data_IF_946628547192
#
_entry.id   IF_946628547192
#
_cell.length_a   1.000
_cell.length_b   1.000
_cell.length_c   1.000
_cell.angle_alpha   90.00
_cell.angle_beta   90.00
_cell.angle_gamma   90.00
#
_symmetry.space_group_name_H-M   'P 1'
#
loop_
_entity.id
_entity.type
_entity.pdbx_description
1 polymer ?
#
# COMPACT_ATOMS: atom_id res chain seq x y z
N UNK A 1 0.61 -6.28 35.86
CA UNK A 1 0.58 -6.03 34.93
C UNK A 1 2.14 -5.78 34.82
N UNK A 2 2.56 -6.30 33.25
CA UNK A 2 4.10 -6.01 32.88
C UNK A 2 4.25 -4.69 32.89
N UNK A 3 5.29 -3.84 33.43
CA UNK A 3 5.50 -2.54 33.11
C UNK A 3 6.00 -2.46 31.77
N UNK A 4 5.46 -1.87 31.11
CA UNK A 4 5.80 -0.96 29.96
C UNK A 4 7.87 -1.34 29.40
N UNK A 5 8.11 -1.65 28.45
CA UNK A 5 9.41 -1.65 29.02
C UNK A 5 10.06 0.07 28.31
N UNK A 6 11.29 0.25 28.59
CA UNK A 6 11.74 1.30 28.60
C UNK A 6 11.48 1.96 27.21
N UNK A 7 11.24 3.21 26.89
CA UNK A 7 11.32 3.89 25.43
C UNK A 7 12.80 3.71 24.69
N UNK A 8 13.94 3.74 25.20
CA UNK A 8 15.18 3.45 24.77
C UNK A 8 15.70 2.16 24.44
N UNK A 9 14.37 1.02 24.63
CA UNK A 9 14.24 -0.33 24.02
C UNK A 9 13.65 -0.35 22.49
N UNK A 10 13.08 0.59 22.42
CA UNK A 10 11.66 0.81 21.04
C UNK A 10 12.58 1.50 20.30
N UNK A 11 13.34 2.68 20.57
CA UNK A 11 14.63 3.02 19.37
C UNK A 11 15.20 2.08 18.63
N UNK A 12 15.71 0.89 19.03
CA UNK A 12 16.36 -0.62 18.79
C UNK A 12 15.96 -0.97 17.83
N UNK A 13 14.31 -1.64 17.52
CA UNK A 13 13.11 -1.73 16.82
C UNK A 13 12.93 -1.06 15.92
N UNK A 14 13.35 0.49 16.12
CA UNK A 14 13.30 1.08 14.62
C UNK A 14 13.98 0.20 13.48
N UNK A 15 13.57 -0.17 12.35
CA UNK A 15 14.65 -0.73 10.85
C UNK A 15 15.75 0.25 11.29
N UNK A 16 16.61 -0.17 10.97
CA UNK A 16 17.54 0.61 10.99
C UNK A 16 17.87 1.20 9.15
N UNK A 17 16.64 1.96 8.91
CA UNK A 17 16.67 2.70 8.07
C UNK A 17 17.16 3.48 8.09
N UNK A 18 18.70 3.94 8.57
CA UNK A 18 19.66 4.87 7.93
C UNK A 18 19.36 4.90 6.24
N UNK A 19 19.03 6.20 6.44
CA UNK A 19 18.54 6.92 4.86
C UNK A 19 20.05 6.96 4.54
N UNK A 20 20.44 6.38 3.45
CA UNK A 20 21.99 6.99 2.56
C UNK A 20 22.09 8.35 3.40
N UNK A 21 21.44 9.09 3.52
CA UNK A 21 21.74 10.39 4.15
C UNK A 21 21.85 10.68 6.07
N UNK A 22 21.48 9.73 5.99
CA UNK A 22 21.38 10.04 8.13
C UNK A 22 20.67 10.84 8.27
N UNK A 23 19.76 11.00 7.97
CA UNK A 23 18.29 11.98 8.38
C UNK A 23 17.34 11.08 9.24
N UNK A 24 17.71 11.78 10.40
CA UNK A 24 16.28 10.93 11.31
C UNK A 24 14.91 11.47 10.65
N UNK A 25 13.58 10.80 11.28
CA UNK A 25 12.69 11.41 11.21
C UNK A 25 11.92 12.21 12.04
N UNK A 26 12.64 12.39 13.07
CA UNK A 26 12.04 13.31 13.94
C UNK A 26 12.40 15.18 13.92
N UNK A 27 13.09 15.17 12.82
CA UNK A 27 13.56 16.60 12.62
C UNK A 27 12.76 17.76 11.85
N UNK A 28 11.04 17.14 11.71
CA UNK A 28 10.46 18.30 10.70
C UNK A 28 9.85 19.14 10.89
N UNK A 29 10.20 19.78 12.49
CA UNK A 29 9.90 20.79 12.82
C UNK A 29 10.95 22.20 12.48
N UNK A 30 10.78 22.59 11.31
CA UNK A 30 11.67 24.08 10.84
C UNK A 30 10.71 24.48 10.21
N UNK A 31 10.22 25.55 10.40
CA UNK A 31 9.56 26.83 9.89
C UNK A 31 10.00 27.10 7.74
N UNK A 32 9.01 27.05 7.22
CA UNK A 32 9.30 27.12 5.92
C UNK A 32 10.26 28.79 5.59
N UNK A 33 11.28 28.73 4.47
CA UNK A 33 11.83 30.05 4.57
C UNK A 33 10.58 31.01 3.56
N UNK A 34 10.60 32.23 3.96
CA UNK A 34 9.56 32.64 3.23
C UNK A 34 10.05 32.82 1.64
N UNK A 35 9.51 32.89 0.58
CA UNK A 35 10.11 33.01 -0.71
C UNK A 35 10.56 34.49 -1.42
N UNK A 36 11.71 34.91 -1.31
CA UNK A 36 11.86 36.11 -1.98
C UNK A 36 11.73 36.32 -3.73
N UNK A 37 11.04 37.71 -3.68
CA UNK A 37 10.53 38.50 -4.73
C UNK A 37 11.80 38.34 -5.76
N UNK A 38 11.46 37.57 -7.00
CA UNK A 38 12.55 37.81 -8.04
C UNK A 38 12.20 37.47 -9.53
N UNK A 39 11.63 39.40 -10.13
CA UNK A 39 11.20 39.39 -11.36
C UNK A 39 12.27 39.20 -12.37
N UNK A 40 11.92 38.51 -13.33
CA UNK A 40 12.66 38.44 -14.63
C UNK A 40 11.15 38.27 -15.70
N UNK A 41 11.40 39.38 -16.24
CA UNK A 41 11.03 39.63 -17.57
C UNK A 41 11.71 38.91 -18.57
N UNK A 42 11.11 37.99 -19.83
CA UNK A 42 11.90 37.16 -20.88
C UNK A 42 10.73 37.27 -21.52
N UNK A 43 11.21 38.32 -23.06
CA UNK A 43 11.00 38.67 -24.49
C UNK A 43 10.51 37.13 -25.02
N UNK A 44 9.32 36.72 -25.80
CA UNK A 44 8.91 35.94 -27.25
C UNK A 44 9.13 36.13 -28.36
N UNK A 45 10.26 35.30 -29.23
CA UNK A 45 10.12 35.76 -30.29
C UNK A 45 8.73 34.73 -31.23
N UNK A 46 8.25 34.81 -32.06
CA UNK A 46 7.68 34.61 -33.28
C UNK A 46 7.48 33.11 -33.72
N UNK A 47 6.19 32.64 -34.20
CA UNK A 47 6.11 31.84 -34.58
C UNK A 47 6.21 31.89 -36.60
N UNK A 48 6.62 30.82 -36.52
CA UNK A 48 6.87 30.23 -38.05
C UNK A 48 6.17 28.95 -38.72
N UNK A 49 5.16 28.94 -39.54
CA UNK A 49 4.50 27.76 -39.89
C UNK A 49 5.16 27.21 -40.72
N UNK A 50 5.31 25.87 -40.61
CA UNK A 50 5.40 24.94 -41.99
C UNK A 50 4.15 23.58 -41.76
N UNK A 51 4.04 23.18 -42.86
CA UNK A 51 3.19 22.70 -43.62
C UNK A 51 3.97 21.05 -43.79
N UNK A 52 2.39 20.53 -43.14
CA UNK A 52 2.05 18.81 -43.93
C UNK A 52 3.27 17.66 -44.06
N UNK A 53 2.30 16.55 -43.93
CA UNK A 53 2.22 15.50 -44.52
C UNK A 53 3.55 14.29 -44.06
N UNK A 54 3.03 13.19 -43.80
CA UNK A 54 3.78 11.63 -42.76
C UNK A 54 2.65 11.02 -42.06
N UNK A 55 1.98 10.35 -43.03
CA UNK A 55 1.15 8.88 -43.01
C UNK A 55 1.68 8.08 -41.90
N UNK A 56 1.03 7.22 -41.35
CA UNK A 56 1.53 5.91 -40.52
C UNK A 56 1.92 5.92 -39.17
N UNK A 57 1.43 6.39 -37.97
CA UNK A 57 1.43 6.06 -36.78
C UNK A 57 0.94 5.06 -36.47
N UNK A 58 2.12 3.77 -36.76
CA UNK A 58 1.95 2.71 -35.54
C UNK A 58 1.93 3.17 -33.93
N UNK A 59 0.92 3.02 -33.58
CA UNK A 59 0.81 2.97 -32.19
C UNK A 59 0.97 1.94 -31.29
N UNK A 60 2.59 2.10 -31.18
CA UNK A 60 2.89 0.69 -29.87
C UNK A 60 2.69 1.20 -29.00
N UNK A 61 1.71 0.05 -28.72
CA UNK A 61 1.11 -0.02 -27.47
C UNK A 61 2.38 -0.21 -26.78
N UNK A 62 2.34 1.04 -25.97
CA UNK A 62 3.60 0.73 -24.48
C UNK A 62 3.55 -0.29 -23.71
N UNK A 63 4.04 -1.43 -23.51
CA UNK A 63 4.23 -1.94 -22.97
C UNK A 63 4.38 -1.73 -22.09
N UNK A 64 2.95 -2.38 -20.85
CA UNK A 64 3.24 -2.14 -19.24
C UNK A 64 4.52 -2.18 -19.48
N UNK A 65 4.88 -1.37 -17.82
CA UNK A 65 5.78 -1.01 -17.41
C UNK A 65 6.36 -2.18 -16.93
N UNK A 66 7.19 -3.54 -16.73
CA UNK A 66 7.15 -4.40 -15.57
C UNK A 66 7.39 -3.88 -14.62
N UNK A 67 7.47 -4.58 -13.39
CA UNK A 67 7.69 -4.44 -11.76
C UNK A 67 8.64 -3.89 -11.74
N UNK A 68 8.78 -2.54 -10.79
CA UNK A 68 9.71 -2.36 -10.74
C UNK A 68 11.45 -2.97 -10.01
N UNK A 69 10.88 -4.31 -9.80
CA UNK A 69 11.88 -5.47 -9.27
C UNK A 69 11.21 -6.41 -9.41
N UNK A 70 12.06 -7.86 -9.63
CA UNK A 70 12.20 -8.89 -8.94
C UNK A 70 11.13 -9.35 -7.37
N UNK A 71 10.50 -10.27 -7.48
CA UNK A 71 10.66 -10.68 -6.03
C UNK A 71 11.40 -11.23 -5.06
N UNK A 72 12.36 -10.62 -4.07
CA UNK A 72 13.51 -10.82 -3.12
C UNK A 72 12.18 -11.63 -2.08
N UNK A 73 12.44 -12.96 -2.11
CA UNK A 73 11.57 -13.80 -1.24
C UNK A 73 12.48 -14.12 0.33
N UNK A 74 13.77 -14.22 -0.34
CA UNK A 74 15.34 -14.41 0.51
C UNK A 74 16.26 -14.02 0.13
N UNK A 75 16.60 -13.23 1.07
CA UNK A 75 18.43 -12.66 0.84
C UNK A 75 19.41 -12.85 2.21
N UNK A 76 20.39 -13.50 2.13
CA UNK A 76 21.82 -14.28 3.43
C UNK A 76 22.09 -12.73 3.89
N UNK A 77 22.15 -11.37 3.54
CA UNK A 77 21.91 -10.43 3.94
C UNK A 77 20.89 -10.24 5.08
N UNK A 78 20.06 -10.42 4.87
CA UNK A 78 18.97 -10.31 6.14
C UNK A 78 19.51 -10.79 7.48
N UNK A 79 18.97 -9.72 8.09
CA UNK A 79 19.15 -10.10 9.83
C UNK A 79 18.31 -11.07 10.29
N UNK A 80 18.40 -11.95 10.79
CA UNK A 80 17.21 -12.35 11.81
C UNK A 80 17.28 -11.40 13.35
N UNK A 81 15.57 -11.66 13.68
CA UNK A 81 15.19 -10.68 14.74
C UNK A 81 16.19 -10.40 15.77
N UNK A 82 16.08 -9.06 16.62
CA UNK A 82 16.82 -9.21 17.87
C UNK A 82 16.06 -9.54 19.04
N UNK A 83 16.38 -11.15 20.13
CA UNK A 83 15.94 -11.33 20.39
C UNK A 83 15.17 -10.20 21.57
N UNK A 84 13.79 -10.62 22.32
CA UNK A 84 13.29 -9.53 23.31
C UNK A 84 12.20 -10.14 23.60
N UNK A 85 11.26 -9.28 24.62
CA UNK A 85 10.19 -10.03 25.06
C UNK A 85 8.93 -9.97 23.57
N UNK A 86 7.96 -10.96 23.67
CA UNK A 86 6.82 -10.39 22.82
C UNK A 86 6.12 -9.51 22.87
N UNK A 87 5.77 -9.15 21.81
CA UNK A 87 4.59 -7.97 20.84
C UNK A 87 3.94 -7.85 20.80
N UNK A 88 2.87 -6.65 20.33
CA UNK A 88 2.03 -6.60 19.14
C UNK A 88 2.24 -6.03 18.65
N UNK A 89 2.02 -5.82 17.08
CA UNK A 89 2.22 -5.61 15.49
C UNK A 89 0.92 -5.18 14.83
N UNK A 90 0.43 -3.92 14.38
CA UNK A 90 -0.48 -3.77 13.42
C UNK A 90 0.52 -3.16 12.23
N UNK A 91 0.76 -3.61 11.40
CA UNK A 91 1.11 -3.41 9.95
C UNK A 91 -0.20 -2.91 8.75
N UNK A 92 -0.17 -1.61 9.11
CA UNK A 92 -1.20 -1.49 8.22
C UNK A 92 -0.58 -0.39 6.31
N UNK A 93 -0.79 -1.44 5.32
CA UNK A 93 -0.13 -0.75 4.13
C UNK A 93 -1.18 0.06 3.42
N UNK A 94 -0.91 0.77 2.65
CA UNK A 94 -1.91 1.58 2.18
C UNK A 94 -2.92 2.24 3.31
N UNK A 95 -2.15 2.85 4.58
CA UNK A 95 -3.02 3.71 5.24
C UNK A 95 -3.63 4.91 5.37
N UNK A 96 -3.71 5.38 3.82
CA UNK A 96 -4.42 6.75 3.51
C UNK A 96 -4.47 7.74 4.43
N UNK A 97 -6.00 8.02 5.71
CA UNK A 97 -6.03 9.07 6.45
C UNK A 97 -5.65 8.31 7.54
N UNK A 98 -5.39 7.04 7.71
CA UNK A 98 -5.40 6.57 8.70
C UNK A 98 -6.80 5.72 9.42
N UNK A 99 -7.58 5.76 8.34
CA UNK A 99 -9.10 5.16 9.15
C UNK A 99 -9.28 3.91 9.52
N UNK A 100 -7.73 2.92 8.91
CA UNK A 100 -7.91 1.78 9.25
C UNK A 100 -7.73 1.40 10.86
N UNK A 101 -6.62 2.97 11.01
CA UNK A 101 -5.52 2.37 12.47
C UNK A 101 -6.79 3.46 13.40
N UNK A 102 -7.83 3.77 12.87
CA UNK A 102 -9.32 4.75 13.93
C UNK A 102 -9.73 3.59 14.00
N UNK A 103 -10.16 2.83 13.41
CA UNK A 103 -10.98 1.57 13.36
C UNK A 103 -10.32 0.58 14.06
N UNK A 104 -8.97 0.23 14.33
CA UNK A 104 -8.31 -1.19 14.78
C UNK A 104 -8.38 -0.30 16.12
N UNK A 105 -8.15 1.07 16.60
CA UNK A 105 -8.19 1.39 18.03
C UNK A 105 -9.79 1.28 19.01
N UNK A 106 -10.66 1.16 17.79
CA UNK A 106 -12.23 1.22 18.22
C UNK A 106 -12.49 2.86 18.10
N UNK A 107 -12.46 3.55 17.57
CA UNK A 107 -12.49 4.99 17.51
C UNK A 107 -13.91 4.66 16.19
N UNK A 108 -14.96 5.52 16.16
CA UNK A 108 -16.30 5.73 15.21
C UNK A 108 -17.12 4.25 15.69
N UNK A 109 -16.46 3.55 16.74
CA UNK A 109 -17.20 2.17 16.87
C UNK A 109 -16.60 1.20 15.97
N UNK A 110 -15.02 1.40 15.49
CA UNK A 110 -14.83 0.40 14.73
C UNK A 110 -15.16 0.61 13.02
N UNK A 111 -15.63 1.25 12.52
CA UNK A 111 -15.75 1.49 11.02
C UNK A 111 -14.81 2.86 10.78
N UNK A 112 -14.23 2.22 9.29
CA UNK A 112 -13.57 3.26 8.48
C UNK A 112 -14.49 4.36 7.67
N UNK A 113 -14.17 5.77 8.06
CA UNK A 113 -14.63 7.04 6.81
C UNK A 113 -14.68 6.98 5.81
N UNK A 114 -13.90 5.45 5.06
CA UNK A 114 -14.12 5.25 3.37
C UNK A 114 -14.85 4.45 3.01
N UNK A 115 -16.16 3.63 3.57
CA UNK A 115 -17.26 3.11 2.91
C UNK A 115 -18.10 3.56 3.22
N UNK A 116 -19.10 3.88 2.39
CA UNK A 116 -20.59 4.47 2.29
C UNK A 116 -21.61 3.46 3.15
N UNK A 117 -21.41 2.15 3.84
CA UNK A 117 -21.69 1.53 4.18
C UNK A 117 -20.87 0.75 5.63
N UNK A 118 -20.41 1.87 6.25
CA UNK A 118 -20.09 2.10 7.55
C UNK A 118 -19.54 0.37 8.38
N UNK A 119 -18.85 -0.24 7.60
CA UNK A 119 -18.40 -1.89 7.92
C UNK A 119 -17.51 -1.54 9.25
N UNK A 120 -18.02 -2.33 10.29
CA UNK A 120 -17.54 -2.19 11.26
C UNK A 120 -16.41 -3.55 11.25
N UNK A 121 -14.92 -2.93 11.34
CA UNK A 121 -13.82 -3.60 11.35
C UNK A 121 -13.15 -3.96 12.35
N UNK A 122 -13.25 -4.99 13.03
CA UNK A 122 -13.27 -6.13 14.03
C UNK A 122 -11.64 -6.64 14.10
N UNK A 123 -10.90 -5.72 14.20
CA UNK A 123 -8.99 -6.37 15.05
C UNK A 123 -9.17 -7.25 15.50
N UNK A 124 -8.48 -8.87 15.01
CA UNK A 124 -8.00 -9.61 15.93
C UNK A 124 -6.59 -9.38 16.80
N UNK A 125 -6.62 -8.75 17.75
CA UNK A 125 -5.26 -8.97 18.26
C UNK A 125 -5.07 -10.04 19.54
N UNK A 126 -5.58 -11.01 19.41
CA UNK A 126 -5.53 -12.52 20.26
C UNK A 126 -5.34 -11.58 21.92
N UNK A 127 -4.71 -11.71 22.91
CA UNK A 127 -4.79 -11.04 23.72
C UNK A 127 -4.04 -10.12 24.28
N UNK A 128 -3.78 -9.26 23.09
CA UNK A 128 -3.35 -8.24 23.35
C UNK A 128 -4.25 -6.85 23.32
N UNK A 129 -3.52 -5.91 24.02
CA UNK A 129 -4.84 -4.78 24.25
C UNK A 129 -4.48 -3.62 22.49
N UNK A 130 -5.18 -2.79 22.02
CA UNK A 130 -5.08 -2.63 20.69
C UNK A 130 -3.66 -1.43 21.13
N UNK A 131 -3.65 -0.64 21.95
CA UNK A 131 -3.23 0.87 22.69
C UNK A 131 -1.54 0.31 22.72
N UNK A 132 -1.59 -1.41 22.91
CA UNK A 132 -0.03 -2.04 23.04
C UNK A 132 0.46 -1.88 22.17
N UNK A 133 0.07 -2.33 21.00
CA UNK A 133 0.29 -2.94 19.56
C UNK A 133 1.35 -1.70 19.20
N UNK A 134 2.50 -2.07 18.79
CA UNK A 134 3.14 -0.84 17.71
C UNK A 134 2.77 -1.12 16.22
N UNK A 135 1.95 0.13 15.45
CA UNK A 135 1.26 0.41 14.63
C UNK A 135 2.16 1.03 13.21
N UNK A 136 2.32 0.28 12.37
CA UNK A 136 3.00 1.11 11.25
C UNK A 136 2.39 1.30 10.22
N UNK A 137 1.95 2.79 10.12
CA UNK A 137 1.39 3.01 8.61
C UNK A 137 1.84 3.08 7.61
N UNK A 138 1.59 2.53 6.47
CA UNK A 138 2.97 2.98 5.58
C UNK A 138 2.15 3.58 4.33
N UNK A 139 2.15 4.94 3.69
CA UNK A 139 1.46 5.30 2.80
C UNK A 139 2.22 5.90 1.88
N UNK A 140 2.31 5.53 0.88
CA UNK A 140 3.32 6.66 -0.56
C UNK A 140 2.40 7.76 -0.66
N UNK A 141 1.94 8.17 -0.46
CA UNK A 141 1.02 9.54 -0.62
C UNK A 141 1.09 10.56 0.83
N UNK A 142 2.24 11.34 0.05
CA UNK A 142 2.87 12.03 0.94
C UNK A 142 1.59 13.36 1.47
N UNK A 143 0.56 13.29 0.69
CA UNK A 143 -0.87 14.23 1.29
C UNK A 143 -1.36 13.77 2.26
N UNK A 144 -1.53 12.47 3.02
CA UNK A 144 -1.97 12.29 4.00
C UNK A 144 -1.02 11.92 5.48
N UNK A 145 0.65 12.54 4.95
CA UNK A 145 1.10 12.69 6.38
C UNK A 145 0.81 13.86 7.23
N UNK A 146 -0.01 15.01 7.30
CA UNK A 146 -0.78 15.30 8.04
C UNK A 146 -1.70 14.76 9.22
N UNK A 147 -2.63 14.22 8.05
CA UNK A 147 -3.72 13.25 9.07
C UNK A 147 -3.31 11.72 9.70
N UNK A 148 -2.04 11.39 9.11
CA UNK A 148 -1.21 10.69 10.03
C UNK A 148 -0.46 10.79 11.26
N UNK A 149 0.33 11.85 10.95
CA UNK A 149 0.84 12.97 12.18
C UNK A 149 -0.25 12.95 13.58
N UNK A 150 -1.56 13.30 13.00
CA UNK A 150 -2.63 13.36 14.11
C UNK A 150 -3.33 12.04 14.54
N UNK A 151 -3.16 10.76 13.65
CA UNK A 151 -3.56 10.20 14.23
C UNK A 151 -2.52 9.12 15.26
N UNK A 152 -1.24 9.63 14.60
CA UNK A 152 0.12 9.46 15.84
C UNK A 152 0.42 9.86 16.95
N UNK A 153 -1.08 10.79 17.41
CA UNK A 153 -1.30 11.47 18.54
C UNK A 153 -2.13 10.57 19.22
N UNK A 154 -2.68 9.65 19.34
CA UNK A 154 -3.57 9.02 20.12
C UNK A 154 -3.06 8.54 20.80
N UNK A 155 -1.93 7.74 20.76
CA UNK A 155 -1.34 6.71 21.21
C UNK A 155 0.51 6.75 21.00
N UNK A 156 0.89 8.20 21.99
CA UNK A 156 2.11 8.57 21.56
C UNK A 156 3.07 7.10 21.95
N UNK A 157 4.49 6.81 21.00
CA UNK A 157 5.24 6.62 20.83
C UNK A 157 4.78 5.07 20.52
N UNK A 158 3.67 4.27 19.76
CA UNK A 158 3.47 3.32 19.72
C UNK A 158 2.66 3.66 18.77
N UNK A 159 2.54 4.64 17.64
CA UNK A 159 2.27 4.66 16.57
C UNK A 159 2.62 5.40 15.19
N UNK A 160 3.67 4.84 14.15
CA UNK A 160 4.56 5.78 13.35
C UNK A 160 4.67 5.30 12.14
N UNK A 161 3.79 6.57 11.65
CA UNK A 161 3.62 7.22 10.34
C UNK A 161 4.99 6.82 9.03
N UNK A 162 4.68 6.00 8.44
CA UNK A 162 5.75 5.70 7.31
C UNK A 162 5.30 6.42 5.83
N UNK A 163 5.11 7.81 5.70
CA UNK A 163 5.07 8.50 4.83
C UNK A 163 5.75 8.57 3.59
N UNK A 164 5.33 8.43 2.96
CA UNK A 164 6.41 8.40 1.35
C UNK A 164 7.18 7.42 1.16
N UNK A 165 6.65 6.13 1.67
CA UNK A 165 7.07 4.53 1.85
C UNK A 165 6.33 3.95 1.44
N UNK A 166 6.09 2.73 0.10
CA UNK A 166 5.33 1.42 -0.13
C UNK A 166 5.62 0.16 0.30
N UNK A 167 4.76 -0.38 0.65
CA UNK A 167 5.06 -2.43 0.78
C UNK A 167 5.68 -2.93 -0.24
N UNK A 168 6.42 -3.07 -0.78
CA UNK A 168 6.31 -3.95 -1.77
C UNK A 168 7.39 -5.37 -1.42
N UNK A 169 7.46 -5.92 -2.67
CA UNK A 169 8.77 -7.15 -2.47
C UNK A 169 10.02 -7.08 -2.68
N UNK A 170 10.74 -6.04 -2.43
CA UNK A 170 11.69 -5.33 -2.70
C UNK A 170 11.97 -3.54 -2.02
N UNK A 171 13.79 -3.45 -2.00
CA UNK A 171 13.55 -2.22 -1.36
C UNK A 171 14.59 -1.62 -2.67
N UNK A 172 13.50 -0.63 -2.64
CA UNK A 172 13.86 0.22 -3.96
C UNK A 172 14.13 1.77 -3.72
N UNK A 173 14.80 2.25 -3.87
CA UNK A 173 15.07 4.25 -3.45
C UNK A 173 14.54 4.87 -4.87
N UNK A 174 13.37 5.93 -4.30
CA UNK A 174 13.04 6.83 -5.79
C UNK A 174 12.38 5.74 -6.92
N UNK A 175 11.69 5.11 -6.17
CA UNK A 175 10.51 4.77 -7.20
C UNK A 175 9.56 5.47 -7.70
N UNK A 176 9.11 5.78 -8.82
CA UNK A 176 7.70 6.58 -9.22
C UNK A 176 6.78 6.20 -8.91
N UNK A 177 5.60 7.01 -7.91
CA UNK A 177 4.32 7.03 -7.92
C UNK A 177 3.82 7.74 -8.30
N UNK A 178 2.23 7.14 -9.01
CA UNK A 178 1.70 8.52 -9.68
C UNK A 178 0.44 8.86 -8.73
N UNK A 179 0.15 10.01 -8.37
CA UNK A 179 -1.09 9.95 -7.25
C UNK A 179 -2.05 10.98 -8.30
N UNK A 180 -3.31 9.89 -7.82
CA UNK A 180 -4.68 10.70 -8.16
C UNK A 180 -4.85 12.50 -7.46
N UNK A 181 -4.81 13.21 -8.10
CA UNK A 181 -4.57 14.67 -7.65
C UNK A 181 -6.24 15.86 -7.94
N UNK A 182 -7.53 14.79 -8.52
CA UNK A 182 -8.40 15.58 -9.09
C UNK A 182 -9.42 15.27 -7.91
N UNK A 183 -9.58 16.56 -7.10
CA UNK A 183 -10.45 17.12 -6.65
C UNK A 183 -10.22 16.52 -5.20
N UNK A 184 -11.23 16.92 -4.50
CA UNK A 184 -10.81 16.91 -2.16
C UNK A 184 -10.87 15.53 -2.21
N UNK A 185 -11.50 14.51 -2.95
CA UNK A 185 -11.36 12.90 -2.11
C UNK A 185 -10.49 12.57 -3.28
N UNK A 186 -9.11 12.92 -3.84
CA UNK A 186 -8.07 12.19 -4.55
C UNK A 186 -7.24 11.65 -3.63
N UNK A 187 -7.48 10.24 -3.40
CA UNK A 187 -6.77 8.99 -2.71
C UNK A 187 -5.97 8.07 -3.55
N UNK A 188 -6.25 7.90 -4.74
CA UNK A 188 -5.44 6.83 -4.99
C UNK A 188 -4.08 6.90 -5.59
N UNK A 189 -3.18 5.90 -5.56
CA UNK A 189 -1.70 5.91 -5.44
C UNK A 189 -1.49 4.89 -6.09
N UNK A 190 -0.50 5.01 -7.22
CA UNK A 190 -0.46 3.30 -8.20
C UNK A 190 1.46 3.35 -8.35
N UNK A 191 1.96 2.66 -8.75
CA UNK A 191 3.10 2.52 -9.72
C UNK A 191 2.58 2.90 -10.81
N UNK A 192 1.83 1.65 -11.50
CA UNK A 192 1.71 1.75 -12.41
C UNK A 192 0.55 3.32 -13.00
N UNK A 193 1.40 4.03 -13.88
CA UNK A 193 0.65 5.10 -14.38
C UNK A 193 -0.81 4.62 -15.19
N UNK A 194 -1.13 3.82 -15.55
CA UNK A 194 -1.93 3.13 -15.84
C UNK A 194 -3.34 2.56 -15.03
N UNK A 195 -3.22 3.20 -13.57
CA UNK A 195 -4.20 1.71 -12.79
C UNK A 195 -5.04 2.93 -12.85
N UNK A 196 -6.49 1.98 -12.75
CA UNK A 196 -7.64 2.77 -12.74
C UNK A 196 -7.86 4.10 -11.35
N UNK A 197 -7.42 3.55 -10.54
CA UNK A 197 -7.57 4.60 -9.14
C UNK A 197 -7.00 6.12 -9.43
N UNK A 198 -6.41 6.20 -10.45
CA UNK A 198 -5.79 7.70 -10.88
C UNK A 198 -6.11 7.82 -12.51
N UNK A 199 -7.14 7.21 -13.01
CA UNK A 199 -7.03 7.18 -14.55
C UNK A 199 -8.56 8.03 -14.80
N UNK A 200 -9.07 8.49 -13.63
CA UNK A 200 -10.26 8.53 -14.01
C UNK A 200 -9.75 10.06 -14.87
N UNK A 201 -11.35 10.41 -16.22
CA UNK A 201 -10.84 10.95 -17.06
C UNK A 201 -10.11 12.08 -16.58
N UNK A 202 -9.41 12.74 -17.65
CA UNK A 202 -8.91 14.85 -17.31
C UNK A 202 -8.47 14.46 -16.09
N UNK A 203 -7.90 13.84 -15.54
CA UNK A 203 -6.76 14.00 -14.09
C UNK A 203 -5.57 14.04 -14.13
N UNK A 204 -5.17 14.98 -13.62
CA UNK A 204 -4.05 15.52 -13.31
C UNK A 204 -3.34 14.26 -12.43
N UNK A 205 -2.17 13.54 -13.32
CA UNK A 205 -1.42 12.92 -12.67
C UNK A 205 0.23 13.40 -11.86
N UNK A 206 0.46 13.59 -10.53
CA UNK A 206 1.42 14.03 -9.93
C UNK A 206 2.40 12.91 -9.78
N UNK A 207 3.55 12.62 -10.60
CA UNK A 207 4.48 11.95 -10.07
C UNK A 207 4.97 12.26 -8.94
N UNK A 208 5.10 11.15 -8.00
CA UNK A 208 5.94 11.41 -6.51
C UNK A 208 7.42 10.41 -6.48
N UNK A 209 8.26 10.76 -5.90
CA UNK A 209 9.32 9.42 -5.28
C UNK A 209 9.08 9.00 -4.16
N UNK A 210 8.90 7.89 -3.90
CA UNK A 210 9.01 7.04 -2.30
C UNK A 210 9.64 6.04 -2.23
N UNK A 211 9.62 5.42 -1.41
CA UNK A 211 10.78 4.60 -1.28
C UNK A 211 9.85 3.08 -1.06
N UNK A 212 10.21 1.86 -2.08
CA UNK A 212 10.13 1.06 -1.41
C UNK A 212 10.67 0.01 -0.78
N UNK A 213 9.69 -0.33 0.32
CA UNK A 213 10.54 -1.32 2.02
C UNK A 213 9.97 -2.42 1.51
N UNK A 214 11.02 -3.40 1.14
CA UNK A 214 10.88 -4.92 1.23
C UNK A 214 9.62 -5.34 2.39
N UNK A 215 8.68 -6.09 1.87
CA UNK A 215 7.89 -6.05 3.93
C UNK A 215 8.37 -7.69 4.22
N UNK A 216 8.91 -8.58 3.18
CA UNK A 216 9.20 -9.84 3.19
C UNK A 216 10.86 -9.67 4.44
N UNK A 217 11.72 -8.94 4.12
CA UNK A 217 12.78 -8.51 5.04
C UNK A 217 12.69 -7.65 6.18
N UNK A 218 11.30 -6.52 5.72
CA UNK A 218 11.23 -6.09 7.13
C UNK A 218 10.23 -7.09 8.21
N UNK A 219 9.81 -7.53 8.35
CA UNK A 219 9.03 -8.81 8.81
C UNK A 219 10.06 -9.58 9.16
N UNK A 220 10.82 -10.35 8.41
CA UNK A 220 12.16 -11.21 8.85
C UNK A 220 13.22 -10.53 10.00
N UNK A 221 13.52 -9.14 10.00
CA UNK A 221 14.77 -8.59 10.69
C UNK A 221 13.54 -8.10 11.59
N UNK A 222 12.29 -7.81 12.19
CA UNK A 222 11.66 -7.31 12.71
C UNK A 222 10.70 -7.89 13.82
N UNK A 223 10.31 -8.85 13.24
CA UNK A 223 9.15 -10.32 13.67
C UNK A 223 9.79 -11.59 14.14
N UNK A 224 9.39 -11.64 15.84
CA UNK A 224 9.69 -12.76 16.28
C UNK A 224 8.54 -14.13 16.03
N UNK A 225 8.79 -15.22 16.57
CA UNK A 225 8.08 -16.03 15.85
C UNK A 225 6.70 -15.72 17.29
N UNK A 226 7.29 -15.30 18.81
CA UNK A 226 6.34 -15.03 19.73
C UNK A 226 5.66 -13.96 19.60
N UNK A 227 5.44 -12.99 18.71
CA UNK A 227 4.99 -11.80 18.34
C UNK A 227 3.32 -12.36 18.01
N UNK A 228 2.65 -11.59 18.25
CA UNK A 228 1.41 -11.41 17.43
C UNK A 228 1.23 -9.87 16.49
N UNK A 229 1.18 -10.37 15.60
CA UNK A 229 0.90 -9.75 14.36
C UNK A 229 -0.18 -9.74 13.28
N UNK A 230 -0.64 -8.26 13.60
CA UNK A 230 -2.02 -7.96 12.68
C UNK A 230 -1.36 -7.03 11.22
N UNK A 231 -1.21 -7.85 10.08
CA UNK A 231 -1.16 -7.16 8.34
C UNK A 231 -2.36 -6.98 8.13
N UNK A 232 -2.73 -5.67 7.95
CA UNK A 232 -4.02 -5.11 6.71
C UNK A 232 -2.88 -4.55 5.51
N UNK A 233 -3.55 -4.72 4.29
CA UNK A 233 -3.31 -4.55 3.01
C UNK A 233 -4.41 -3.91 1.75
N UNK A 234 -4.29 -2.66 1.92
CA UNK A 234 -5.08 -2.06 0.83
C UNK A 234 -3.84 -1.07 -0.01
N UNK A 235 -3.09 -1.98 -0.78
CA UNK A 235 -1.34 -1.60 -2.13
C UNK A 235 -2.34 -1.39 -3.39
N UNK A 236 -3.78 -1.38 -3.62
CA UNK A 236 -3.89 -0.80 -4.46
C UNK A 236 -3.69 -1.63 -5.95
N UNK A 237 -3.68 -2.58 -5.78
CA UNK A 237 -2.85 -3.84 -6.79
C UNK A 237 -1.45 -4.70 -5.90
N UNK A 238 -0.86 -4.32 -5.34
CA UNK A 238 0.44 -4.49 -5.30
C UNK A 238 0.86 -5.78 -4.47
N UNK A 239 -0.74 -6.18 -3.59
CA UNK A 239 -1.00 -7.34 -3.14
C UNK A 239 -0.94 -8.83 -4.14
N UNK A 240 -0.83 -8.44 -5.34
CA UNK A 240 -0.79 -9.22 -6.28
C UNK A 240 0.63 -9.71 -6.42
N UNK A 241 1.18 -9.23 -5.97
CA UNK A 241 3.12 -9.29 -6.34
C UNK A 241 3.45 -9.41 -4.94
N UNK A 242 3.05 -8.69 -3.76
CA UNK A 242 3.72 -9.07 -2.36
C UNK A 242 3.06 -10.69 -1.86
N UNK A 243 1.67 -11.08 -2.22
CA UNK A 243 1.37 -12.34 -1.77
C UNK A 243 1.89 -13.48 -2.19
N UNK A 244 1.94 -13.53 -3.51
CA UNK A 244 3.12 -14.60 -4.28
C UNK A 244 4.32 -14.51 -4.15
N UNK A 245 5.11 -13.52 -3.70
CA UNK A 245 6.61 -13.49 -3.17
C UNK A 245 6.76 -14.23 -2.04
N UNK A 246 5.36 -13.44 -0.73
CA UNK A 246 5.64 -13.64 0.20
C UNK A 246 5.52 -15.51 1.06
N UNK A 247 4.15 -15.86 -0.16
CA UNK A 247 4.06 -17.37 -0.15
C UNK A 247 5.13 -18.38 -0.71
N UNK A 248 6.62 -17.60 -0.93
CA UNK A 248 7.63 -18.24 -1.43
C UNK A 248 8.85 -18.76 0.22
N UNK A 249 8.64 -17.95 1.22
CA UNK A 249 9.01 -18.12 1.92
C UNK A 249 8.22 -18.52 3.66
N UNK A 250 8.28 -19.59 3.90
CA UNK A 250 7.69 -19.85 5.28
C UNK A 250 8.41 -19.86 6.50
N UNK A 251 9.64 -19.49 6.34
CA UNK A 251 10.07 -19.13 7.56
C UNK A 251 9.53 -17.28 7.85
N UNK A 252 8.73 -16.76 6.84
CA UNK A 252 8.45 -15.02 7.13
C UNK A 252 6.30 -15.41 7.14
N UNK A 253 6.11 -15.79 6.23
CA UNK A 253 4.68 -15.73 5.89
C UNK A 253 3.87 -16.37 7.36
N UNK A 254 4.91 -17.40 8.22
CA UNK A 254 4.23 -17.91 9.65
C UNK A 254 3.88 -16.62 10.81
N UNK A 255 4.99 -16.08 10.56
CA UNK A 255 4.81 -14.78 11.35
C UNK A 255 3.68 -14.23 11.42
N UNK A 256 3.20 -14.18 10.20
CA UNK A 256 1.63 -13.04 10.52
C UNK A 256 0.35 -14.19 11.14
N UNK A 257 -0.02 -13.76 12.07
CA UNK A 257 -1.27 -14.11 12.89
C UNK A 257 -2.52 -13.66 11.87
N UNK A 258 -2.29 -12.84 11.26
CA UNK A 258 -3.99 -12.25 11.20
C UNK A 258 -3.51 -10.92 9.93
N UNK A 259 -4.56 -11.60 8.73
CA UNK A 259 -4.21 -10.55 7.45
C UNK A 259 -5.45 -10.59 7.44
N UNK A 260 -5.71 -8.93 7.11
CA UNK A 260 -6.81 -8.05 6.32
C UNK A 260 -6.40 -7.59 5.06
N UNK A 261 -7.36 -8.26 3.68
CA UNK A 261 -6.68 -8.01 2.42
C UNK A 261 -7.67 -7.76 1.92
N UNK A 262 -7.68 -6.20 0.84
CA UNK A 262 -8.51 -5.76 0.45
C UNK A 262 -8.70 -6.34 -1.22
N UNK A 263 -10.21 -6.96 -0.95
CA UNK A 263 -11.00 -6.89 -2.64
C UNK A 263 -10.71 -6.44 -3.35
N UNK A 264 -10.13 -5.78 -4.32
CA UNK A 264 -10.56 -4.86 -4.95
C UNK A 264 -11.03 -5.64 -6.28
N UNK A 265 -11.33 -6.53 -6.42
CA UNK A 265 -12.13 -7.22 -6.91
C UNK A 265 -13.71 -7.95 -7.00
N UNK A 266 -14.59 -7.04 -5.67
CA UNK A 266 -15.47 -7.57 -4.95
C UNK A 266 -16.85 -7.89 -5.53
N UNK A 267 -17.46 -8.60 -5.79
CA UNK A 267 -18.69 -9.27 -6.15
C UNK A 267 -18.64 -9.75 -7.67
N UNK A 268 -17.53 -11.17 -8.30
CA UNK A 268 -17.80 -11.36 -9.41
C UNK A 268 -18.10 -10.50 -10.14
N UNK A 269 -17.59 -9.32 -10.55
CA UNK A 269 -18.08 -8.65 -11.67
C UNK A 269 -17.01 -8.55 -12.82
N UNK A 270 -17.09 -9.58 -13.16
CA UNK A 270 -16.05 -9.85 -14.18
C UNK A 270 -16.78 -9.13 -15.33
N UNK A 271 -17.35 -8.06 -15.56
CA UNK A 271 -17.66 -7.52 -16.74
C UNK A 271 -17.53 -6.51 -17.01
N UNK A 272 -16.58 -6.81 -17.98
CA UNK A 272 -16.20 -5.88 -19.25
C UNK A 272 -17.05 -4.70 -19.09
N UNK A 273 -16.40 -3.89 -19.07
CA UNK A 273 -17.82 -2.60 -19.13
C UNK A 273 -18.26 -2.14 -20.70
N UNK A 274 -17.88 -3.59 -21.45
CA UNK A 274 -18.36 -3.04 -22.69
C UNK A 274 -19.13 -4.66 -23.15
N UNK A 275 -19.65 -5.32 -22.34
CA UNK A 275 -20.82 -6.19 -22.41
C UNK A 275 -21.14 -6.98 -21.34
N UNK A 276 -21.85 -5.60 -20.94
CA UNK A 276 -22.71 -5.95 -19.37
C UNK A 276 -24.08 -6.01 -20.52
N UNK A 277 -24.93 -7.45 -20.17
CA UNK A 277 -26.67 -7.93 -20.91
C UNK A 277 -26.78 -8.07 -19.87
N UNK A 278 -28.31 -7.74 -19.90
CA UNK A 278 -29.66 -7.62 -18.79
C UNK A 278 -29.79 -8.98 -19.30
N UNK A 279 -29.86 -9.83 -18.45
CA UNK A 279 -30.89 -11.60 -18.63
C UNK A 279 -31.96 -11.54 -17.80
N UNK A 280 -32.78 -11.41 -17.98
CA UNK A 280 -34.58 -11.66 -16.42
C UNK A 280 -34.05 -10.60 -15.53
N UNK A 281 -33.32 -9.44 -16.02
CA UNK A 281 -33.42 -8.02 -14.98
C UNK A 281 -32.25 -8.11 -14.14
N UNK A 282 -31.91 -8.93 -14.36
CA UNK A 282 -30.37 -9.88 -12.70
C UNK A 282 -28.97 -9.34 -14.28
N UNK A 283 -27.90 -8.47 -13.55
CA UNK A 283 -26.76 -8.08 -14.83
C UNK A 283 -25.85 -9.29 -14.81
N UNK A 284 -26.40 -10.53 -15.89
CA UNK A 284 -25.05 -11.34 -15.79
C UNK A 284 -24.18 -11.08 -16.72
N UNK A 285 -22.70 -11.60 -16.50
CA UNK A 285 -21.43 -11.46 -16.90
C UNK A 285 -21.19 -12.87 -18.00
N UNK A 286 -21.17 -12.40 -19.29
CA UNK A 286 -21.35 -13.48 -20.22
C UNK A 286 -19.82 -13.60 -20.12
N UNK A 287 -18.55 -15.36 -20.01
CA UNK A 287 -17.82 -15.63 -19.87
C UNK A 287 -17.35 -15.63 -21.23
N UNK A 288 -16.39 -14.28 -21.37
CA UNK A 288 -15.89 -14.09 -22.72
C UNK A 288 -14.93 -15.88 -23.44
N UNK A 289 -14.71 -16.27 -24.66
CA UNK A 289 -13.72 -17.52 -24.63
C UNK A 289 -12.34 -16.92 -24.62
N UNK A 290 -12.14 -15.66 -23.50
CA UNK A 290 -10.69 -15.60 -23.22
C UNK A 290 -10.58 -14.99 -22.07
N UNK A 291 -11.07 -15.17 -21.30
CA UNK A 291 -11.14 -15.20 -19.23
C UNK A 291 -10.88 -13.82 -19.08
N UNK A 292 -10.32 -12.94 -20.06
CA UNK A 292 -10.03 -11.57 -19.69
C UNK A 292 -11.41 -10.57 -18.91
N UNK A 293 -11.51 -10.77 -18.01
CA UNK A 293 -12.27 -9.49 -17.23
C UNK A 293 -11.12 -8.75 -16.08
N UNK A 294 -11.16 -7.86 -16.30
CA UNK A 294 -10.24 -6.81 -15.82
C UNK A 294 -10.48 -6.85 -14.57
N UNK A 295 -10.13 -7.18 -13.54
CA UNK A 295 -9.91 -6.63 -12.14
C UNK A 295 -8.86 -5.32 -12.47
N UNK A 296 -8.77 -3.66 -12.42
CA UNK A 296 -7.79 -3.34 -12.31
C UNK A 296 -6.23 -3.42 -12.17
N UNK A 297 -6.15 -3.91 -10.70
CA UNK A 297 -5.03 -4.61 -10.03
C UNK A 297 -4.01 -5.68 -10.55
N UNK A 298 -4.43 -5.98 -11.71
CA UNK A 298 -3.12 -7.32 -12.06
C UNK A 298 -1.50 -6.26 -11.35
N UNK A 299 -1.18 -7.67 -10.57
CA UNK A 299 0.30 -7.02 -10.07
C UNK A 299 1.00 -6.87 -11.34
N UNK A 300 1.97 -6.24 -11.21
CA UNK A 300 2.95 -5.67 -12.30
C UNK A 300 4.08 -7.01 -12.56
N UNK A 301 3.68 -7.88 -11.80
CA UNK A 301 5.13 -9.09 -11.94
C UNK A 301 4.41 -10.00 -12.78
N UNK A 302 3.38 -9.79 -13.10
CA UNK A 302 2.91 -10.74 -14.34
C UNK A 302 2.11 -11.97 -13.55
N UNK A 303 1.99 -12.19 -12.35
CA UNK A 303 1.31 -13.16 -11.20
C UNK A 303 -0.37 -13.05 -12.43
N UNK A 304 -0.59 -14.59 -12.48
CA UNK A 304 -1.84 -14.62 -12.72
C UNK A 304 -3.13 -15.11 -10.95
N UNK A 305 -4.29 -14.59 -11.27
CA UNK A 305 -5.14 -14.99 -10.62
C UNK A 305 -5.06 -16.66 -9.56
N UNK A 306 -4.83 -17.50 -10.81
CA UNK A 306 -3.90 -19.07 -10.35
C UNK A 306 -3.20 -18.75 -9.03
N UNK A 307 -2.43 -17.97 -9.27
CA UNK A 307 -0.73 -18.23 -8.77
C UNK A 307 -1.22 -16.92 -7.00
N UNK A 308 -1.92 -15.71 -7.60
CA UNK A 308 -2.34 -15.34 -6.07
C UNK A 308 -3.48 -16.12 -5.17
N UNK A 309 -4.39 -16.96 -5.99
CA UNK A 309 -5.29 -17.87 -4.70
C UNK A 309 -4.65 -19.26 -4.16
N UNK A 310 -3.50 -19.32 -5.13
CA UNK A 310 -2.07 -20.39 -4.70
C UNK A 310 -1.58 -19.98 -3.60
N UNK A 311 -1.33 -18.60 -3.74
CA UNK A 311 -0.37 -18.37 -2.24
C UNK A 311 -1.18 -18.23 -1.42
N UNK A 312 -2.70 -17.50 -1.58
CA UNK A 312 -3.46 -17.30 0.05
C UNK A 312 -3.51 -18.60 0.30
N UNK A 313 -3.98 -19.58 -0.25
CA UNK A 313 -3.93 -21.16 -0.20
C UNK A 313 -2.90 -21.62 0.60
N UNK A 314 -1.77 -21.12 0.33
CA UNK A 314 -0.53 -21.78 1.05
C UNK A 314 -0.52 -20.87 2.58
N UNK A 315 -0.62 -19.87 2.79
CA UNK A 315 -0.74 -19.32 4.01
C UNK A 315 -1.76 -19.48 4.79
N UNK A 316 -3.06 -19.65 4.59
CA UNK A 316 -4.21 -20.11 5.04
C UNK A 316 -3.86 -21.39 5.51
N UNK A 317 -3.31 -22.03 4.87
CA UNK A 317 -3.16 -23.86 5.09
C UNK A 317 -2.12 -23.89 6.40
N UNK A 318 -1.20 -22.53 6.03
CA UNK A 318 0.06 -22.54 7.51
C UNK A 318 -0.67 -21.83 9.01
N UNK A 319 -1.38 -21.74 8.88
CA UNK A 319 -2.59 -20.98 9.99
C UNK A 319 -3.05 -19.26 10.16
N UNK A 320 -2.11 -18.42 9.05
CA UNK A 320 -2.70 -17.60 8.88
C UNK A 320 -4.14 -17.05 8.46
N UNK A 321 -4.87 -16.49 9.94
CA UNK A 321 -6.12 -15.70 9.54
C UNK A 321 -6.60 -14.70 8.75
N UNK A 322 -7.80 -15.48 7.36
CA UNK A 322 -8.30 -14.15 6.95
C UNK A 322 -9.30 -14.11 7.32
N UNK A 323 -9.82 -12.81 8.08
CA UNK A 323 -11.48 -12.98 8.37
C UNK A 323 -11.91 -12.06 6.94
N UNK A 324 -12.82 -11.79 6.65
CA UNK A 324 -13.98 -11.19 5.90
C UNK A 324 -13.12 -9.82 5.87
N UNK A 325 -12.47 -9.21 4.95
CA UNK A 325 -12.22 -8.42 3.97
C UNK A 325 -12.79 -7.27 3.58
N UNK A 326 -13.73 -6.46 3.57
CA UNK A 326 -13.86 -5.80 1.97
C UNK A 326 -13.79 -4.51 1.91
N UNK A 327 -13.54 -4.06 1.14
CA UNK A 327 -13.57 -2.76 0.23
C UNK A 327 -14.59 -2.89 -0.39
N UNK A 328 -15.21 -1.18 0.32
CA UNK A 328 -16.65 -1.32 -0.92
C UNK A 328 -16.07 -0.39 -2.01
N UNK A 329 -16.65 -1.30 -3.19
CA UNK A 329 -16.83 0.14 -4.19
C UNK A 329 -17.70 1.66 -3.81
#
# INVERSE_FOLDING_TARGET
MPKAPPLWSVLLLHPPWKTADGLSLADNNRDPPKPAHMKKSFLAPSMESRKSSGTSTDTKSSAAAGPPCACEATNPKWQPPVPRDPMCFFIDVGAGRGDSELAFLGEHGGQTSTGGQGQQLTFDTGAWKKEECLSYLVEPNSNFGPSLTEVARRVPGRIFPMVQQAAYMCDKQNETFYLDTAGPHARGSAIDPHHSDIQRQGTAKTPVNVTLVNLLRWLREGVLPEDHLVLKMDAEGAEWDIIPCLAKNPDIYKLIDVMYLEDHCPRGQYCCFENLHTVHGEQQCDPTPQGQCWCPSKGQAGNTRADFDAALNTLKSAGVKFPPYFSET
#
